data_IF_315390034183
#
_entry.id   IF_315390034183
#
_cell.length_a   1.000
_cell.length_b   1.000
_cell.length_c   1.000
_cell.angle_alpha   90.00
_cell.angle_beta   90.00
_cell.angle_gamma   90.00
#
_symmetry.space_group_name_H-M   'P 1'
#
loop_
_entity.id
_entity.type
_entity.pdbx_description
1 polymer ?
#
# COMPACT_ATOMS: atom_id res chain seq x y z
N UNK A 1 -27.51 -90.59 18.88
CA UNK A 1 -27.56 -88.65 19.04
C UNK A 1 -28.52 -88.42 17.52
N UNK A 2 -29.48 -87.93 17.19
CA UNK A 2 -29.88 -86.93 16.35
C UNK A 2 -28.91 -86.70 15.26
N UNK A 3 -29.64 -86.03 13.92
CA UNK A 3 -31.02 -86.39 13.84
C UNK A 3 -31.58 -85.92 12.14
N UNK A 4 -32.13 -86.55 11.51
CA UNK A 4 -32.22 -86.31 9.81
C UNK A 4 -32.34 -84.86 9.25
N UNK A 5 -32.16 -84.49 7.86
CA UNK A 5 -32.93 -83.86 7.25
C UNK A 5 -32.18 -82.82 5.90
N UNK A 6 -33.14 -83.42 4.70
CA UNK A 6 -32.57 -82.77 3.57
C UNK A 6 -32.92 -81.64 3.05
N UNK A 7 -32.71 -81.03 2.03
CA UNK A 7 -33.31 -80.14 1.14
C UNK A 7 -32.79 -78.52 1.03
N UNK A 8 -32.20 -78.14 -0.18
CA UNK A 8 -32.52 -77.50 -1.30
C UNK A 8 -33.75 -76.00 -0.68
N UNK A 9 -33.49 -74.77 -0.70
CA UNK A 9 -33.68 -73.88 -1.74
C UNK A 9 -33.95 -72.51 -1.51
N UNK A 10 -32.82 -71.73 -1.69
CA UNK A 10 -33.88 -70.42 -2.59
C UNK A 10 -32.66 -69.24 -2.40
N UNK A 11 -33.07 -69.04 -4.26
CA UNK A 11 -32.17 -67.41 -4.63
C UNK A 11 -33.40 -66.16 -3.60
N UNK A 12 -32.10 -64.95 -3.69
CA UNK A 12 -32.90 -63.68 -2.93
C UNK A 12 -31.61 -63.14 -3.48
N UNK A 13 -32.00 -62.25 -4.71
CA UNK A 13 -31.24 -61.05 -5.18
C UNK A 13 -31.06 -60.22 -3.74
N UNK A 14 -30.44 -59.20 -3.68
CA UNK A 14 -30.59 -58.20 -3.36
C UNK A 14 -29.39 -57.39 -3.91
N UNK A 15 -29.52 -56.46 -4.83
CA UNK A 15 -28.91 -55.45 -5.42
C UNK A 15 -27.83 -55.08 -4.79
N UNK A 16 -26.88 -55.57 -5.01
CA UNK A 16 -25.24 -54.51 -4.20
C UNK A 16 -25.47 -53.34 -4.78
N UNK A 17 -26.74 -52.56 -4.21
CA UNK A 17 -26.32 -50.64 -4.23
C UNK A 17 -25.22 -50.58 -4.32
N UNK A 18 -24.02 -50.90 -5.04
CA UNK A 18 -22.67 -49.80 -4.90
C UNK A 18 -22.70 -48.45 -4.58
N UNK A 19 -23.50 -47.93 -3.64
CA UNK A 19 -22.56 -46.56 -3.53
C UNK A 19 -21.22 -46.71 -3.53
N UNK A 20 -20.64 -45.62 -4.14
CA UNK A 20 -19.05 -45.75 -4.36
C UNK A 20 -19.04 -45.47 -3.21
N UNK A 21 -18.50 -46.36 -2.35
CA UNK A 21 -17.61 -45.88 -1.13
C UNK A 21 -16.57 -44.56 -1.85
N UNK A 22 -16.96 -43.29 -1.23
CA UNK A 22 -16.25 -42.45 -1.56
C UNK A 22 -14.89 -42.62 -0.28
N UNK A 23 -13.90 -43.50 -1.31
CA UNK A 23 -12.63 -43.61 -0.14
C UNK A 23 -11.83 -42.08 -0.51
N UNK A 24 -11.67 -41.46 0.45
CA UNK A 24 -10.57 -41.24 1.12
C UNK A 24 -9.65 -39.98 0.04
N UNK A 25 -10.21 -38.89 -0.11
CA UNK A 25 -8.92 -37.63 -0.13
C UNK A 25 -8.95 -36.77 0.36
N UNK A 26 -9.37 -36.44 1.45
CA UNK A 26 -9.47 -35.22 2.33
C UNK A 26 -9.20 -35.40 3.43
N UNK A 27 -7.98 -36.13 3.86
CA UNK A 27 -7.14 -35.77 5.25
C UNK A 27 -5.56 -35.68 4.76
N UNK A 28 -6.07 -33.97 5.03
CA UNK A 28 -4.30 -33.40 5.34
C UNK A 28 -4.67 -31.61 5.00
N UNK A 29 -5.73 -31.00 5.10
CA UNK A 29 -5.58 -29.78 4.26
C UNK A 29 -6.01 -28.64 6.18
N UNK A 30 -6.06 -29.23 6.70
CA UNK A 30 -6.21 -28.58 8.01
C UNK A 30 -4.86 -28.07 8.49
N UNK A 31 -3.98 -28.46 8.49
CA UNK A 31 -2.04 -28.11 8.94
C UNK A 31 -1.75 -27.20 8.10
N UNK A 32 -1.91 -27.48 6.62
CA UNK A 32 -1.37 -26.81 5.65
C UNK A 32 -2.53 -24.87 5.92
N UNK A 33 -3.44 -24.95 5.93
CA UNK A 33 -4.31 -23.84 5.89
C UNK A 33 -3.91 -23.03 7.13
N UNK A 34 -3.48 -23.51 8.51
CA UNK A 34 -3.27 -23.01 9.69
C UNK A 34 -1.36 -22.55 9.53
N UNK A 35 -1.04 -22.94 8.97
CA UNK A 35 0.47 -22.64 8.45
C UNK A 35 0.49 -21.67 7.65
N UNK A 36 -0.17 -21.61 6.40
CA UNK A 36 -0.49 -20.16 5.77
C UNK A 36 -0.42 -19.36 6.07
N UNK A 37 -1.41 -19.33 7.47
CA UNK A 37 -2.30 -18.22 8.23
C UNK A 37 -0.68 -17.47 8.99
N UNK A 38 -0.26 -18.45 9.80
CA UNK A 38 1.47 -17.59 10.24
C UNK A 38 1.82 -17.49 9.64
N UNK A 39 2.66 -18.34 8.66
CA UNK A 39 3.49 -17.52 7.49
C UNK A 39 2.74 -15.87 6.75
N UNK A 40 1.74 -15.96 6.68
CA UNK A 40 0.88 -14.33 6.41
C UNK A 40 1.69 -13.40 7.39
N UNK A 41 1.67 -13.33 8.62
CA UNK A 41 1.68 -12.57 9.64
C UNK A 41 3.20 -12.64 9.72
N UNK A 42 4.06 -13.21 9.20
CA UNK A 42 5.38 -13.17 8.96
C UNK A 42 5.98 -12.59 7.73
N UNK A 43 5.21 -12.85 6.78
CA UNK A 43 5.32 -12.56 5.35
C UNK A 43 4.83 -10.89 5.57
N UNK A 44 3.74 -10.51 6.12
CA UNK A 44 3.37 -8.97 6.15
C UNK A 44 4.20 -8.31 7.02
N UNK A 45 5.04 -9.09 8.36
CA UNK A 45 5.74 -8.32 9.11
C UNK A 45 7.41 -7.54 8.08
N UNK A 46 7.96 -8.88 7.23
CA UNK A 46 8.64 -8.44 6.23
C UNK A 46 8.46 -7.25 5.21
N UNK A 47 7.23 -7.36 4.80
CA UNK A 47 6.56 -6.16 3.88
C UNK A 47 6.31 -4.60 4.82
N UNK A 48 5.98 -4.94 5.69
CA UNK A 48 6.43 -3.49 6.70
C UNK A 48 7.72 -3.37 6.75
N UNK A 49 8.61 -4.01 7.38
CA UNK A 49 9.68 -3.78 7.31
C UNK A 49 10.36 -3.40 5.88
N UNK A 50 10.04 -3.46 4.81
CA UNK A 50 10.35 -3.08 3.39
C UNK A 50 9.68 -2.21 3.13
N UNK A 51 8.27 -1.47 3.16
CA UNK A 51 7.85 -0.45 3.26
C UNK A 51 8.42 0.26 4.04
N UNK A 52 8.73 0.52 5.24
CA UNK A 52 9.17 1.23 6.10
C UNK A 52 10.91 1.90 5.35
N UNK A 53 11.75 0.93 5.12
CA UNK A 53 12.62 1.26 4.60
C UNK A 53 12.86 2.16 3.47
N UNK A 54 11.65 1.42 2.28
CA UNK A 54 11.22 2.80 1.14
C UNK A 54 10.62 3.88 1.52
N UNK A 55 10.01 4.17 2.76
CA UNK A 55 9.12 5.64 2.69
C UNK A 55 10.05 6.48 3.59
N UNK A 56 11.48 5.82 4.25
CA UNK A 56 12.42 6.40 5.00
C UNK A 56 13.61 6.84 3.95
N UNK A 57 13.31 6.30 2.85
CA UNK A 57 14.40 6.90 2.17
C UNK A 57 13.83 8.39 1.33
N UNK A 58 15.12 9.06 1.28
CA UNK A 58 15.12 10.62 0.19
C UNK A 58 14.93 10.03 -1.51
N UNK A 59 15.44 9.01 -1.91
CA UNK A 59 15.41 8.43 -3.15
C UNK A 59 14.56 7.62 -3.76
N UNK A 60 13.21 8.11 -3.66
CA UNK A 60 12.17 7.86 -4.68
C UNK A 60 12.65 8.21 -6.31
N UNK A 61 12.46 9.29 -6.15
CA UNK A 61 12.84 10.10 -7.55
C UNK A 61 13.62 11.64 -7.52
N UNK A 62 14.62 11.68 -8.55
CA UNK A 62 15.22 13.05 -8.40
C UNK A 62 15.05 13.70 -9.60
N UNK A 63 14.55 15.25 -8.99
CA UNK A 63 14.02 16.14 -10.08
C UNK A 63 15.47 16.80 -10.39
N UNK A 64 15.87 16.84 -11.60
CA UNK A 64 17.05 17.71 -12.46
C UNK A 64 16.67 19.32 -12.99
N UNK A 65 17.00 20.43 -11.95
CA UNK A 65 16.75 21.69 -12.72
C UNK A 65 18.09 22.23 -13.51
N UNK A 66 17.95 22.33 -14.94
CA UNK A 66 19.20 22.64 -15.34
C UNK A 66 18.90 24.50 -15.94
N UNK A 67 20.26 25.55 -15.34
CA UNK A 67 20.00 27.04 -15.94
C UNK A 67 20.57 27.26 -17.03
N UNK A 68 19.73 27.68 -18.21
CA UNK A 68 20.24 27.71 -19.42
C UNK A 68 20.03 29.10 -19.82
N UNK A 69 20.65 30.43 -18.47
CA UNK A 69 20.84 31.48 -18.81
C UNK A 69 22.42 31.86 -19.30
N UNK A 70 22.28 32.87 -19.76
CA UNK A 70 23.43 33.23 -20.62
C UNK A 70 24.27 34.43 -19.54
N UNK A 71 24.71 34.53 -18.77
CA UNK A 71 25.50 33.83 -17.71
C UNK A 71 24.93 32.93 -16.98
N UNK A 72 24.98 31.38 -16.88
CA UNK A 72 24.07 30.56 -15.63
C UNK A 72 24.71 30.87 -14.23
N UNK A 73 24.07 30.85 -13.05
CA UNK A 73 24.31 31.04 -12.01
C UNK A 73 25.07 29.71 -11.85
N UNK A 74 23.91 28.50 -12.32
CA UNK A 74 24.94 27.13 -11.45
C UNK A 74 24.46 26.49 -12.81
N UNK A 75 25.30 25.22 -12.44
CA UNK A 75 25.67 24.14 -13.43
C UNK A 75 23.48 22.97 -13.74
N UNK A 76 23.08 23.07 -12.42
CA UNK A 76 22.11 21.90 -11.89
C UNK A 76 21.54 22.18 -10.58
N UNK A 77 20.19 22.06 -10.22
CA UNK A 77 20.40 21.45 -8.86
C UNK A 77 19.74 19.74 -8.95
N UNK A 78 20.15 19.38 -8.29
CA UNK A 78 19.19 18.11 -8.13
C UNK A 78 18.56 17.82 -7.37
N UNK A 79 16.53 17.72 -6.99
CA UNK A 79 16.37 17.56 -5.93
C UNK A 79 16.10 16.28 -5.76
N UNK A 80 16.60 15.76 -4.76
CA UNK A 80 16.39 13.87 -4.16
C UNK A 80 14.52 14.26 -3.62
N UNK A 81 13.83 13.31 -4.35
CA UNK A 81 12.20 13.37 -3.46
C UNK A 81 12.02 11.43 -2.98
N UNK A 82 11.79 12.01 -1.80
CA UNK A 82 11.66 10.74 -0.94
C UNK A 82 9.81 11.46 -0.45
N UNK A 83 9.46 10.39 -0.09
CA UNK A 83 7.44 10.56 0.52
C UNK A 83 7.86 11.50 1.91
N UNK A 84 8.79 11.71 2.76
CA UNK A 84 8.80 11.91 3.90
C UNK A 84 9.82 12.98 4.18
N UNK A 85 10.98 12.49 3.43
CA UNK A 85 12.31 13.17 3.78
C UNK A 85 12.77 13.67 1.93
N UNK A 86 12.49 15.11 1.88
CA UNK A 86 13.39 15.97 0.27
C UNK A 86 14.51 16.49 0.61
N UNK A 87 15.12 16.51 -0.37
CA UNK A 87 16.32 17.43 -0.30
C UNK A 87 16.80 17.98 -1.28
N UNK A 88 17.76 18.86 -1.34
CA UNK A 88 18.17 19.92 -2.10
C UNK A 88 19.50 19.74 -2.66
N UNK A 89 20.39 19.65 -3.70
CA UNK A 89 21.60 19.83 -4.21
C UNK A 89 22.03 20.70 -5.36
N UNK A 90 22.81 22.02 -5.15
CA UNK A 90 23.27 22.89 -6.34
C UNK A 90 24.64 22.33 -6.63
N UNK A 91 24.82 21.64 -7.92
CA UNK A 91 25.91 21.73 -8.68
C UNK A 91 26.54 23.30 -9.22
N UNK A 92 27.57 23.78 -8.71
CA UNK A 92 28.25 25.20 -9.03
C UNK A 92 28.85 24.88 -10.44
N UNK A 93 28.63 26.56 -11.56
CA UNK A 93 29.68 25.87 -12.97
C UNK A 93 30.85 26.33 -12.80
N UNK A 94 31.29 26.52 -11.95
CA UNK A 94 33.00 26.23 -11.54
C UNK A 94 33.60 25.24 -12.20
N UNK A 95 35.00 25.46 -12.97
CA UNK A 95 35.83 24.17 -13.46
C UNK A 95 36.21 22.93 -12.01
N UNK A 96 36.02 23.20 -11.12
CA UNK A 96 35.78 22.57 -9.87
C UNK A 96 34.10 22.37 -9.59
N UNK A 97 33.54 21.71 -10.05
CA UNK A 97 31.79 21.78 -9.33
C UNK A 97 31.67 21.15 -7.77
N UNK A 98 31.73 22.33 -7.13
CA UNK A 98 31.25 22.46 -5.97
C UNK A 98 29.83 22.20 -5.97
N UNK A 99 29.77 21.00 -4.75
CA UNK A 99 28.18 20.69 -4.58
C UNK A 99 27.84 21.20 -3.29
N UNK A 100 27.00 21.97 -3.19
CA UNK A 100 26.33 22.05 -1.72
C UNK A 100 24.68 21.89 -1.88
N UNK A 101 24.65 21.64 -0.16
CA UNK A 101 23.12 21.63 -0.25
C UNK A 101 22.20 22.96 -0.12
N UNK A 102 21.28 22.39 -0.22
CA UNK A 102 20.44 23.71 -0.72
C UNK A 102 19.40 23.90 0.36
N UNK A 103 19.89 25.03 0.73
CA UNK A 103 19.54 25.74 2.31
C UNK A 103 17.70 25.84 2.51
N UNK A 104 16.82 25.97 1.52
CA UNK A 104 15.59 26.22 1.30
C UNK A 104 15.05 24.93 0.15
N UNK A 105 15.03 23.69 1.14
CA UNK A 105 14.77 22.33 -0.16
C UNK A 105 13.06 22.64 -0.40
N UNK A 106 12.33 22.37 -1.83
CA UNK A 106 10.82 22.71 -1.85
C UNK A 106 9.89 21.67 -1.36
N UNK A 107 9.11 22.96 -1.13
CA UNK A 107 7.82 22.20 0.43
C UNK A 107 6.83 21.62 -1.07
N UNK A 108 6.61 20.08 -0.81
CA UNK A 108 5.67 19.95 -1.44
C UNK A 108 4.02 19.84 -0.52
N UNK A 109 3.46 20.87 -0.31
CA UNK A 109 1.63 20.61 0.58
C UNK A 109 0.83 20.84 -0.02
N UNK A 110 1.24 19.85 -1.58
CA UNK A 110 -0.12 19.88 -2.42
C UNK A 110 -1.34 18.65 -1.72
N UNK A 111 -2.77 18.78 -1.86
CA UNK A 111 -3.09 18.19 -1.23
C UNK A 111 -2.88 16.79 -1.01
N UNK A 112 -2.20 16.23 -2.26
CA UNK A 112 -2.51 14.97 -2.79
C UNK A 112 -1.18 14.18 -2.58
N UNK A 113 -0.07 15.09 -2.23
CA UNK A 113 0.87 14.58 -1.37
C UNK A 113 0.77 14.63 -0.17
N UNK A 114 0.36 15.05 0.86
CA UNK A 114 -0.22 15.32 1.88
C UNK A 114 -1.30 13.76 2.23
N UNK A 115 -2.32 13.67 1.17
CA UNK A 115 -3.04 12.48 1.35
C UNK A 115 -2.27 11.27 1.18
N UNK A 116 -1.24 11.39 0.12
CA UNK A 116 -0.31 10.16 -0.18
C UNK A 116 0.60 9.70 1.16
N UNK A 117 1.19 10.52 1.61
CA UNK A 117 1.52 10.57 2.96
C UNK A 117 0.68 9.99 4.50
N UNK A 118 -0.49 10.41 4.12
CA UNK A 118 -1.89 10.15 5.15
C UNK A 118 -1.60 8.25 5.19
N UNK A 119 -2.55 8.21 3.73
CA UNK A 119 -2.61 7.16 3.08
C UNK A 119 -1.65 5.95 3.74
N UNK A 120 -0.17 6.42 3.42
CA UNK A 120 0.64 5.49 3.52
C UNK A 120 1.17 4.89 5.09
N UNK A 121 0.82 5.80 5.98
CA UNK A 121 0.52 5.91 8.04
C UNK A 121 0.14 5.47 7.88
N UNK A 122 -1.54 5.53 7.58
CA UNK A 122 -2.46 4.81 7.92
C UNK A 122 -2.65 3.27 7.74
N UNK A 123 -2.10 3.06 6.52
CA UNK A 123 -1.71 1.49 5.92
C UNK A 123 -0.55 0.83 6.74
N UNK A 124 0.44 1.27 7.53
CA UNK A 124 1.60 1.17 8.32
C UNK A 124 0.63 0.67 9.67
N UNK A 125 0.45 1.42 10.23
CA UNK A 125 -0.45 1.72 11.65
C UNK A 125 -1.40 -0.05 11.52
N UNK A 126 -2.19 0.29 10.25
CA UNK A 126 -3.47 -1.07 10.65
C UNK A 126 -2.09 -2.09 10.42
N UNK A 127 -1.54 -1.92 9.67
CA UNK A 127 -0.61 -3.55 9.19
C UNK A 127 -0.09 -3.76 11.11
N UNK A 128 0.49 -2.71 11.41
CA UNK A 128 0.88 -3.19 13.07
C UNK A 128 -0.05 -3.66 13.72
N UNK A 129 -1.25 -2.98 13.36
CA UNK A 129 -2.61 -3.33 14.49
C UNK A 129 -3.01 -4.87 14.12
N UNK A 130 -2.39 -5.12 13.00
CA UNK A 130 -3.20 -6.22 12.41
C UNK A 130 -1.91 -7.68 13.37
N UNK A 131 -0.68 -7.33 13.08
CA UNK A 131 0.36 -8.04 13.81
C UNK A 131 0.09 -8.60 15.37
N UNK A 132 -0.29 -7.04 15.79
CA UNK A 132 -0.66 -6.88 17.31
C UNK A 132 -2.13 -8.47 17.52
N UNK A 133 -3.01 -8.07 17.23
CA UNK A 133 -4.50 -9.09 16.74
C UNK A 133 -3.55 -10.56 16.63
N UNK A 134 -2.45 -10.83 15.79
CA UNK A 134 -2.11 -12.08 15.31
C UNK A 134 -1.62 -12.61 16.81
N UNK A 135 -0.57 -11.98 17.03
CA UNK A 135 -0.08 -12.46 18.09
C UNK A 135 -0.89 -12.51 19.17
N UNK A 136 -1.93 -11.41 20.04
CA UNK A 136 -2.63 -11.73 20.34
C UNK A 136 -3.77 -13.07 20.78
N UNK A 137 -4.07 -13.26 19.27
CA UNK A 137 -4.50 -14.08 18.82
C UNK A 137 -3.49 -15.57 19.04
N UNK A 138 -2.46 -15.27 18.86
CA UNK A 138 -1.62 -16.61 19.18
C UNK A 138 -0.80 -16.91 20.40
N UNK A 139 -1.13 -15.84 21.20
CA UNK A 139 -1.21 -16.30 22.90
C UNK A 139 -2.21 -16.46 23.53
N UNK A 140 -3.26 -15.31 23.74
CA UNK A 140 -4.67 -16.29 24.35
C UNK A 140 -5.52 -17.50 23.62
N UNK A 141 -5.36 -17.98 22.97
CA UNK A 141 -6.02 -18.86 22.16
C UNK A 141 -5.18 -20.36 21.78
N UNK A 142 -3.68 -20.18 22.90
CA UNK A 142 -2.83 -21.17 22.50
C UNK A 142 -3.51 -22.58 22.80
N UNK A 143 -3.77 -23.14 22.01
CA UNK A 143 -3.83 -25.02 22.06
C UNK A 143 -5.57 -24.61 21.92
N UNK A 144 -6.45 -24.03 21.56
CA UNK A 144 -7.86 -23.79 21.09
C UNK A 144 -7.68 -24.21 19.82
N UNK A 145 -8.57 -25.07 18.79
CA UNK A 145 -8.57 -25.80 17.97
C UNK A 145 -9.44 -24.21 16.75
N UNK A 146 -10.08 -24.02 17.51
CA UNK A 146 -11.27 -22.82 16.72
C UNK A 146 -10.85 -21.56 17.04
N UNK A 147 -10.27 -20.75 16.05
CA UNK A 147 -9.79 -19.14 16.49
C UNK A 147 -11.60 -18.37 16.37
N UNK A 148 -11.68 -17.23 16.89
CA UNK A 148 -12.90 -16.85 16.53
C UNK A 148 -12.75 -16.07 15.52
N UNK A 149 -13.53 -16.27 14.33
CA UNK A 149 -13.45 -15.86 12.84
C UNK A 149 -14.06 -14.57 12.67
N UNK A 150 -14.34 -13.77 13.80
CA UNK A 150 -14.69 -12.16 13.92
C UNK A 150 -13.43 -11.73 14.19
N UNK A 151 -12.81 -11.91 15.04
CA UNK A 151 -11.00 -11.55 14.91
C UNK A 151 -10.32 -11.57 13.98
N UNK A 152 -10.29 -12.75 13.69
CA UNK A 152 -9.77 -13.32 11.95
C UNK A 152 -10.00 -12.64 10.63
N UNK A 153 -11.31 -12.26 11.16
CA UNK A 153 -12.05 -11.06 9.73
C UNK A 153 -11.62 -9.77 10.23
N UNK A 154 -11.82 -9.21 10.96
CA UNK A 154 -10.84 -8.04 11.61
C UNK A 154 -9.35 -7.89 11.32
N UNK A 155 -8.33 -9.11 11.58
CA UNK A 155 -7.49 -9.02 10.80
C UNK A 155 -6.74 -8.96 9.47
N UNK A 156 -8.04 -9.56 8.91
CA UNK A 156 -7.75 -9.88 7.08
C UNK A 156 -8.57 -8.31 6.91
N UNK A 157 -9.44 -7.16 7.47
CA UNK A 157 -9.59 -6.01 6.75
C UNK A 157 -8.42 -5.27 7.30
N UNK A 158 -7.58 -5.64 8.30
CA UNK A 158 -6.54 -4.49 8.36
C UNK A 158 -5.80 -4.88 7.88
N UNK A 159 -5.21 -6.21 6.86
CA UNK A 159 -4.02 -6.36 5.84
C UNK A 159 -4.62 -5.79 4.53
N UNK A 160 -5.86 -5.58 4.65
CA UNK A 160 -6.51 -4.99 3.32
C UNK A 160 -6.33 -3.51 3.39
N UNK A 161 -6.65 -3.00 4.61
CA UNK A 161 -6.14 -1.51 4.76
C UNK A 161 -4.68 -1.08 4.15
N UNK A 162 -3.61 -2.21 4.80
CA UNK A 162 -2.41 -1.62 4.68
C UNK A 162 -2.38 -2.16 3.50
N UNK A 163 -2.94 -2.74 2.51
CA UNK A 163 -2.21 -2.93 0.95
C UNK A 163 -3.07 -1.54 0.02
N UNK A 164 -4.21 -1.34 0.69
CA UNK A 164 -4.53 -0.13 0.01
C UNK A 164 -4.10 1.11 0.28
N UNK A 165 -3.83 1.28 1.58
CA UNK A 165 -3.11 2.48 1.79
C UNK A 165 -1.61 2.29 1.43
N UNK A 166 -0.64 1.50 1.20
CA UNK A 166 0.28 1.52 1.11
C UNK A 166 0.53 1.63 -0.98
N UNK A 167 -0.53 0.95 -1.57
CA UNK A 167 -0.69 1.14 -2.99
C UNK A 167 -1.44 2.72 -3.64
N UNK A 168 -2.36 3.76 -2.52
CA UNK A 168 -2.82 4.70 -2.76
C UNK A 168 -1.78 5.67 -2.74
N UNK A 169 -0.96 5.26 -1.63
CA UNK A 169 0.07 5.82 -0.84
C UNK A 169 1.60 6.83 -1.88
N UNK A 170 1.50 5.00 -2.75
CA UNK A 170 2.80 5.39 -4.04
C UNK A 170 1.76 5.85 -4.83
N UNK A 171 0.68 5.52 -5.25
CA UNK A 171 0.10 5.75 -6.85
C UNK A 171 -0.17 7.73 -6.87
N UNK A 172 -0.56 7.87 -5.65
CA UNK A 172 -0.62 9.66 -5.42
C UNK A 172 0.66 10.22 -5.40
N UNK A 173 1.65 9.85 -4.67
CA UNK A 173 3.32 10.19 -4.72
C UNK A 173 3.94 10.68 -5.84
N UNK A 174 3.59 9.22 -6.93
CA UNK A 174 4.05 8.97 -8.39
C UNK A 174 3.66 10.00 -9.16
N UNK A 175 1.81 10.36 -9.09
CA UNK A 175 0.92 11.05 -10.08
C UNK A 175 1.54 12.78 -9.48
N UNK A 176 1.90 12.95 -8.13
CA UNK A 176 2.26 14.33 -7.88
C UNK A 176 3.67 14.76 -8.56
N UNK A 177 4.35 13.56 -8.47
CA UNK A 177 6.11 14.39 -9.25
C UNK A 177 5.91 14.17 -10.71
N UNK A 178 4.57 13.48 -11.20
CA UNK A 178 4.90 13.49 -12.68
C UNK A 178 4.10 15.20 -13.02
N UNK A 179 3.04 15.68 -11.78
CA UNK A 179 1.98 16.48 -12.07
C UNK A 179 3.25 18.60 -12.10
N UNK A 180 4.17 17.60 -11.15
CA UNK A 180 5.15 18.76 -10.77
C UNK A 180 6.25 18.55 -12.16
N UNK A 181 6.41 17.60 -12.60
CA UNK A 181 7.21 17.94 -13.77
C UNK A 181 6.97 18.41 -14.95
N UNK A 182 5.35 17.80 -15.06
CA UNK A 182 4.96 18.48 -16.62
C UNK A 182 4.05 19.40 -16.31
N UNK A 183 3.79 20.18 -14.87
CA UNK A 183 3.09 21.81 -14.89
C UNK A 183 4.54 22.88 -14.04
N UNK A 184 5.53 21.97 -13.87
CA UNK A 184 6.79 23.16 -13.29
C UNK A 184 6.27 24.23 -12.47
N UNK A 185 5.33 24.40 -11.66
CA UNK A 185 4.53 26.25 -11.76
C UNK A 185 5.12 26.87 -10.88
N UNK A 186 4.37 26.38 -9.39
CA UNK A 186 4.53 27.87 -8.27
C UNK A 186 5.38 26.90 -7.26
N UNK A 187 5.30 25.61 -6.92
CA UNK A 187 6.67 25.07 -5.97
C UNK A 187 8.04 24.90 -5.93
N UNK A 188 8.39 24.77 -7.11
CA UNK A 188 9.98 25.17 -7.94
C UNK A 188 10.10 26.63 -8.09
N UNK A 189 9.14 27.58 -8.63
CA UNK A 189 9.29 28.95 -8.28
C UNK A 189 9.82 29.59 -6.98
N UNK A 190 9.03 29.15 -6.21
CA UNK A 190 9.40 29.38 -4.86
C UNK A 190 10.36 29.09 -4.50
N UNK A 191 10.87 27.73 -4.54
CA UNK A 191 12.15 27.27 -4.10
C UNK A 191 13.27 28.31 -4.79
N UNK A 192 13.29 28.53 -6.02
CA UNK A 192 14.28 29.13 -6.37
C UNK A 192 14.15 30.46 -6.25
N UNK A 193 13.31 31.24 -6.01
CA UNK A 193 13.13 32.56 -5.25
C UNK A 193 13.79 32.48 -3.95
N UNK A 194 13.36 31.67 -2.68
CA UNK A 194 13.84 31.33 -1.61
C UNK A 194 15.30 31.10 -1.49
N UNK A 195 16.29 30.55 -2.48
CA UNK A 195 17.47 30.63 -2.62
C UNK A 195 18.45 31.22 -3.36
N UNK A 196 17.38 32.68 -3.71
CA UNK A 196 17.71 34.05 -4.58
C UNK A 196 18.37 33.46 -5.51
N UNK A 197 18.17 31.99 -6.33
CA UNK A 197 18.64 32.35 -7.69
C UNK A 197 17.80 32.44 -8.76
N UNK A 198 16.74 32.51 -8.34
CA UNK A 198 15.81 34.12 -9.54
C UNK A 198 15.05 35.07 -8.28
N UNK A 199 15.48 36.22 -8.75
CA UNK A 199 14.93 37.65 -8.63
C UNK A 199 13.90 37.77 -8.35
N UNK A 200 13.70 38.64 -6.90
CA UNK A 200 12.48 38.86 -6.28
C UNK A 200 11.70 39.91 -7.54
N UNK A 201 10.37 39.88 -7.95
CA UNK A 201 10.01 40.61 -9.03
C UNK A 201 10.09 41.92 -9.05
N UNK A 202 10.02 42.31 -8.08
CA UNK A 202 10.68 44.33 -7.13
C UNK A 202 11.68 44.70 -7.25
N UNK A 203 12.59 43.84 -8.32
CA UNK A 203 14.03 44.44 -8.53
C UNK A 203 13.96 44.94 -9.83
N UNK A 204 12.98 44.63 -11.10
CA UNK A 204 13.30 44.60 -12.10
C UNK A 204 12.94 45.98 -12.88
N UNK A 205 12.05 46.96 -11.87
CA UNK A 205 11.53 48.41 -12.06
C UNK A 205 11.75 49.06 -12.03
N UNK A 206 13.29 49.46 -11.45
CA UNK A 206 14.11 50.49 -10.88
C UNK A 206 15.61 50.82 -11.30
N UNK A 207 15.46 50.47 -12.60
CA UNK A 207 16.78 50.62 -13.63
C UNK A 207 16.75 51.21 -14.89
N UNK A 208 15.18 50.76 -15.23
CA UNK A 208 14.68 51.78 -16.38
C UNK A 208 13.97 52.42 -16.93
N UNK A 209 13.43 53.71 -16.48
CA UNK A 209 12.95 55.18 -17.08
C UNK A 209 13.10 56.28 -16.23
N UNK A 210 13.46 57.06 -17.27
CA UNK A 210 13.20 58.51 -16.53
C UNK A 210 11.54 59.37 -16.46
N UNK A 211 11.72 59.77 -15.46
CA UNK A 211 10.66 60.71 -14.99
C UNK A 211 9.54 61.45 -16.33
N UNK A 212 8.26 60.59 -16.66
CA UNK A 212 7.74 61.73 -16.71
C UNK A 212 6.30 61.23 -16.60
N UNK A 213 5.14 61.98 -16.40
CA UNK A 213 3.79 62.40 -15.95
C UNK A 213 2.92 61.32 -16.80
N UNK A 214 2.18 60.32 -16.25
CA UNK A 214 0.63 60.18 -16.21
C UNK A 214 -0.39 59.06 -15.99
N UNK A 215 -1.15 59.08 -15.66
CA UNK A 215 -1.75 57.61 -14.91
C UNK A 215 -2.40 56.91 -15.82
N UNK A 216 -2.01 55.71 -15.98
CA UNK A 216 -3.07 54.46 -16.32
C UNK A 216 -3.10 53.47 -15.16
N UNK A 217 -4.54 53.20 -15.24
CA UNK A 217 -4.88 51.83 -14.30
C UNK A 217 -3.99 50.19 -14.22
N UNK A 218 -3.71 50.29 -12.78
CA UNK A 218 -3.23 49.08 -13.17
C UNK A 218 -4.47 47.87 -12.92
N UNK A 219 -4.32 47.31 -13.37
CA UNK A 219 -4.73 45.33 -13.62
C UNK A 219 -3.69 44.64 -13.48
N UNK A 220 -3.72 43.64 -12.36
CA UNK A 220 -2.61 42.72 -11.99
C UNK A 220 -2.25 42.01 -13.01
N UNK A 221 -1.01 42.20 -13.73
CA UNK A 221 -0.29 41.28 -14.51
C UNK A 221 -0.05 39.92 -13.83
N UNK A 222 -0.64 39.79 -15.50
CA UNK A 222 -0.04 38.33 -15.58
C UNK A 222 1.49 38.04 -15.13
N UNK A 223 1.67 36.97 -14.24
CA UNK A 223 3.21 36.79 -14.71
C UNK A 223 3.10 35.59 -15.53
N UNK A 224 3.78 36.96 -16.63
CA UNK A 224 4.25 35.79 -18.09
C UNK A 224 5.14 34.56 -18.70
N UNK A 225 4.74 33.98 -19.07
CA UNK A 225 4.98 32.85 -19.85
C UNK A 225 6.74 32.92 -20.09
N UNK A 226 7.88 34.02 -19.93
CA UNK A 226 8.95 34.07 -19.92
C UNK A 226 10.20 33.57 -18.98
N UNK A 227 9.52 33.37 -18.04
CA UNK A 227 10.65 32.25 -17.12
C UNK A 227 10.99 30.84 -17.07
N UNK A 228 9.53 30.48 -17.65
CA UNK A 228 10.01 29.01 -17.88
C UNK A 228 10.72 28.23 -19.49
N UNK A 229 11.43 29.68 -20.10
CA UNK A 229 12.36 29.31 -21.03
C UNK A 229 13.68 29.36 -20.56
N UNK A 230 14.16 29.83 -19.40
CA UNK A 230 15.39 29.83 -18.96
C UNK A 230 15.65 28.65 -18.15
N UNK A 231 14.85 27.78 -17.34
CA UNK A 231 15.18 26.67 -16.43
C UNK A 231 14.50 25.14 -17.46
N UNK A 232 15.36 24.81 -17.04
CA UNK A 232 14.85 22.70 -18.29
C UNK A 232 14.80 21.80 -16.73
N UNK A 233 13.48 21.16 -17.10
CA UNK A 233 13.38 20.84 -15.89
C UNK A 233 13.48 19.10 -16.36
N UNK A 234 13.81 18.46 -15.55
CA UNK A 234 14.11 16.70 -16.62
C UNK A 234 13.74 15.89 -15.24
N UNK A 235 13.18 15.03 -15.10
CA UNK A 235 12.57 14.16 -14.03
C UNK A 235 13.30 12.67 -14.19
N UNK A 236 13.91 12.34 -13.15
CA UNK A 236 14.24 10.92 -13.19
C UNK A 236 13.73 9.77 -13.67
N UNK A 237 14.24 8.49 -14.17
CA UNK A 237 13.56 7.15 -13.73
C UNK A 237 13.15 6.61 -12.59
N UNK A 238 12.42 6.82 -12.04
CA UNK A 238 11.94 5.81 -10.34
C UNK A 238 13.17 5.05 -10.07
N UNK A 239 13.85 5.44 -8.91
CA UNK A 239 14.47 4.98 -7.93
C UNK A 239 14.82 3.86 -7.29
N UNK A 240 15.71 3.21 -6.82
CA UNK A 240 15.49 2.12 -6.23
C UNK A 240 14.44 1.72 -4.96
N UNK A 241 14.53 2.96 -4.58
CA UNK A 241 13.18 3.03 -3.40
C UNK A 241 11.75 3.28 -3.64
N UNK A 242 11.92 3.37 -4.75
CA UNK A 242 10.47 3.17 -5.35
C UNK A 242 10.25 1.66 -5.83
N UNK A 243 11.17 0.86 -6.15
CA UNK A 243 10.80 -0.40 -6.46
C UNK A 243 10.89 -1.35 -5.24
N UNK A 244 11.40 -0.99 -4.19
CA UNK A 244 11.86 -1.11 -2.47
C UNK A 244 10.17 -1.10 -2.40
N UNK A 245 9.18 0.07 -2.32
CA UNK A 245 7.93 -0.11 -2.21
C UNK A 245 6.65 -0.99 -3.16
N UNK A 246 7.38 -0.96 -4.58
CA UNK A 246 6.46 -1.63 -5.33
C UNK A 246 6.34 -3.32 -4.10
N UNK A 247 7.62 -3.75 -3.95
CA UNK A 247 8.13 -4.97 -3.83
C UNK A 247 7.31 -5.17 -2.13
N UNK A 248 7.20 -4.19 -1.40
CA UNK A 248 6.66 -4.28 -0.33
C UNK A 248 4.95 -4.57 -0.19
N UNK A 249 4.61 -3.92 -1.09
CA UNK A 249 3.15 -3.54 -1.37
C UNK A 249 2.98 -5.13 -1.86
N UNK A 250 3.61 -5.75 -3.07
CA UNK A 250 2.95 -6.85 -3.45
C UNK A 250 3.62 -8.01 -2.30
N UNK A 251 5.02 -7.77 -1.73
CA UNK A 251 4.64 -8.66 -0.08
C UNK A 251 3.41 -8.74 0.85
N UNK A 252 3.39 -7.87 1.00
CA UNK A 252 1.69 -7.44 2.03
C UNK A 252 0.73 -7.93 1.41
N UNK A 253 0.38 -7.88 -0.63
CA UNK A 253 -0.83 -8.41 -1.08
C UNK A 253 -0.28 -9.87 -0.77
N UNK A 254 0.67 -10.41 -0.89
CA UNK A 254 0.78 -12.09 -0.64
C UNK A 254 0.22 -12.37 0.72
N UNK A 255 0.10 -11.46 1.80
CA UNK A 255 -0.14 -12.09 3.44
C UNK A 255 -1.57 -11.46 3.22
N UNK A 256 -1.96 -11.31 2.68
CA UNK A 256 -3.44 -10.52 2.31
C UNK A 256 -4.22 -12.07 1.62
N UNK A 257 -3.77 -12.40 0.94
CA UNK A 257 -4.42 -13.63 -0.37
C UNK A 257 -4.20 -14.60 0.83
N UNK A 258 -2.64 -14.76 1.75
CA UNK A 258 -2.69 -15.96 2.30
C UNK A 258 -3.65 -16.11 3.64
N UNK A 259 -4.20 -14.78 4.15
CA UNK A 259 -4.43 -14.89 5.08
C UNK A 259 -6.22 -15.08 5.06
N UNK A 260 -6.51 -14.33 3.68
CA UNK A 260 -7.76 -14.61 2.84
C UNK A 260 -8.30 -15.91 2.67
N UNK A 261 -6.95 -16.73 2.06
CA UNK A 261 -7.54 -18.13 2.13
C UNK A 261 -8.11 -19.05 3.56
N UNK A 262 -7.20 -18.90 4.73
CA UNK A 262 -7.39 -19.21 5.64
C UNK A 262 -8.88 -18.83 6.00
N UNK A 263 -9.36 -17.49 5.97
CA UNK A 263 -10.22 -16.79 6.57
C UNK A 263 -11.51 -17.25 5.99
N UNK A 264 -11.39 -17.74 4.57
CA UNK A 264 -12.81 -18.46 3.73
C UNK A 264 -12.46 -20.06 4.15
N UNK A 265 -11.28 -20.62 4.61
CA UNK A 265 -11.57 -21.76 4.72
C UNK A 265 -12.18 -21.72 6.38
N UNK A 266 -12.16 -20.88 7.36
CA UNK A 266 -12.73 -20.65 8.65
C UNK A 266 -14.36 -20.74 8.34
N UNK A 267 -14.54 -19.64 7.82
CA UNK A 267 -16.16 -19.49 7.28
C UNK A 267 -17.12 -20.68 6.89
N UNK A 268 -15.93 -21.33 5.78
CA UNK A 268 -16.50 -22.60 5.11
C UNK A 268 -17.25 -23.47 6.17
N UNK A 269 -15.93 -23.84 7.22
CA UNK A 269 -16.15 -25.21 8.48
C UNK A 269 -17.27 -24.15 9.38
N UNK A 270 -17.78 -23.10 9.74
CA UNK A 270 -18.49 -22.39 10.55
C UNK A 270 -20.16 -22.59 9.87
N UNK A 271 -19.94 -23.05 8.60
CA UNK A 271 -21.09 -22.68 7.77
C UNK A 271 -21.71 -24.33 7.66
N UNK A 272 -20.70 -25.22 7.61
CA UNK A 272 -20.78 -26.39 7.80
C UNK A 272 -21.49 -27.03 8.85
N UNK A 273 -20.80 -26.16 10.27
CA UNK A 273 -21.34 -26.98 11.29
C UNK A 273 -22.62 -26.18 11.90
N UNK A 274 -23.23 -24.92 10.90
CA UNK A 274 -24.22 -24.10 11.89
C UNK A 274 -25.08 -24.95 10.90
N UNK A 275 -25.43 -25.45 9.81
CA UNK A 275 -25.85 -26.71 8.59
C UNK A 275 -25.85 -27.70 9.51
N UNK A 276 -25.03 -28.16 10.09
CA UNK A 276 -24.93 -29.61 11.11
C UNK A 276 -26.00 -29.54 12.29
N UNK A 277 -25.54 -28.54 12.89
CA UNK A 277 -26.54 -28.01 14.53
C UNK A 277 -28.18 -28.11 13.48
N UNK A 278 -28.69 -26.99 12.93
CA UNK A 278 -29.58 -26.75 12.46
C UNK A 278 -30.61 -28.13 11.65
N UNK A 279 -29.96 -29.21 11.25
CA UNK A 279 -30.07 -30.45 10.92
C UNK A 279 -30.58 -31.27 12.18
N UNK A 280 -29.69 -30.90 12.86
CA UNK A 280 -29.76 -31.92 14.26
C UNK A 280 -30.85 -31.70 15.15
N UNK A 281 -31.17 -30.09 14.98
CA UNK A 281 -32.33 -29.71 16.19
C UNK A 281 -33.85 -30.17 15.00
N UNK A 282 -33.71 -29.86 13.89
CA UNK A 282 -34.89 -30.93 13.26
C UNK A 282 -35.17 -31.90 13.06
N UNK A 283 -33.88 -32.87 13.69
CA UNK A 283 -34.12 -34.16 13.62
C UNK A 283 -34.55 -34.86 15.11
N UNK A 284 -34.65 -33.48 16.09
CA UNK A 284 -35.08 -34.02 17.73
C UNK A 284 -36.59 -34.66 17.28
N UNK A 285 -36.21 -35.81 18.42
CA UNK A 285 -37.91 -36.74 18.12
C UNK A 285 -38.66 -36.03 18.63
N UNK A 286 -40.57 -36.20 17.89
CA UNK A 286 -41.40 -35.43 18.75
C UNK A 286 -41.51 -36.17 19.70
N UNK A 287 -41.09 -36.93 20.41
CA UNK A 287 -40.88 -37.12 22.08
C UNK A 287 -40.77 -36.17 22.83
N UNK A 288 -40.56 -35.10 22.82
CA UNK A 288 -39.89 -34.30 23.87
C UNK A 288 -40.37 -32.89 24.14
N UNK A 289 -41.62 -32.75 22.61
CA UNK A 289 -42.53 -31.74 22.86
C UNK A 289 -43.31 -31.86 23.78
N UNK A 290 -43.59 -30.38 24.61
CA UNK A 290 -44.62 -30.40 25.82
C UNK A 290 -46.12 -30.41 24.96
N UNK A 291 -46.24 -31.52 25.46
CA UNK A 291 -48.25 -31.84 25.52
C UNK A 291 -48.58 -30.52 26.07
N UNK A 292 -49.68 -29.88 25.10
CA UNK A 292 -50.43 -28.89 24.96
C UNK A 292 -51.56 -29.42 25.14
#
# INVERSE_FOLDING_TARGET
MAKEGATSKNSGGAVGNGEPRLRHQRKRPRRCAIGCYHASAVILLIGIIVALAGVSSSRLFEIFIYDNRHPPLFHHISIHVGLFDIRGEITGNDAISVVEVLEYPPVLDEPRWLTAKAATVIGLIFGFLALIIHTALLCCHRGQEDKPCGTVAVEVLFYLITVIGLLVGLSLAESEIEGVHNHGDETLVRMLQANRLIGSATEIDKSALPSDTSEVLHTPTSLSSGYVAEFNLVLSNPQQSFYVLIAADFICLLAFLMALIYFVRLSERKEELRKQLQKAKVAKPVSERPHV
#
